data_IF_215701204540
#
_entry.id   IF_215701204540
#
_cell.length_a   1.000
_cell.length_b   1.000
_cell.length_c   1.000
_cell.angle_alpha   90.00
_cell.angle_beta   90.00
_cell.angle_gamma   90.00
#
_symmetry.space_group_name_H-M   'P 1'
#
loop_
_entity.id
_entity.type
_entity.pdbx_description
1 polymer ?
#
# COMPACT_ATOMS: atom_id res chain seq x y z
N UNK A 1 14.08 -1.75 -5.49
CA UNK A 1 13.45 -2.21 -6.31
C UNK A 1 13.96 -2.28 -7.53
N UNK A 2 14.00 -1.01 -8.39
CA UNK A 2 14.22 -1.01 -9.90
C UNK A 2 15.72 -1.67 -9.83
N UNK A 3 16.56 -2.18 -9.17
CA UNK A 3 18.10 -3.00 -8.87
C UNK A 3 17.52 -4.01 -8.57
N UNK A 4 16.48 -4.83 -8.30
CA UNK A 4 16.51 -6.08 -8.12
C UNK A 4 15.77 -6.59 -9.30
N UNK A 5 14.97 -5.49 -10.40
CA UNK A 5 14.26 -6.06 -11.82
C UNK A 5 15.15 -5.89 -12.70
N UNK A 6 16.74 -5.31 -12.86
CA UNK A 6 17.65 -5.40 -13.49
C UNK A 6 17.18 -4.22 -14.44
N UNK A 7 16.42 -3.09 -14.06
CA UNK A 7 16.42 -2.00 -14.62
C UNK A 7 14.38 -2.03 -16.01
N UNK A 8 14.41 -3.41 -15.69
CA UNK A 8 13.30 -3.83 -16.74
C UNK A 8 11.79 -2.79 -16.46
N UNK A 9 11.87 -2.55 -15.06
CA UNK A 9 10.60 -1.31 -14.51
C UNK A 9 11.38 -0.10 -14.28
N UNK A 10 10.82 0.86 -14.03
CA UNK A 10 11.19 1.99 -13.78
C UNK A 10 10.51 2.93 -12.66
N UNK A 11 10.64 3.36 -11.92
CA UNK A 11 9.44 3.67 -10.65
C UNK A 11 10.25 5.22 -10.41
N UNK A 12 9.50 6.15 -11.26
CA UNK A 12 10.07 7.47 -10.80
C UNK A 12 9.03 8.05 -10.14
N UNK A 13 9.26 8.69 -8.88
CA UNK A 13 8.53 8.94 -7.76
C UNK A 13 8.18 10.64 -8.04
N UNK A 14 7.65 11.00 -8.22
CA UNK A 14 7.37 12.67 -7.72
C UNK A 14 6.43 12.90 -6.34
N UNK A 15 7.39 13.18 -5.45
CA UNK A 15 6.51 13.98 -3.90
C UNK A 15 5.72 15.29 -4.12
N UNK A 16 4.38 14.80 -4.01
CA UNK A 16 3.76 16.61 -3.99
C UNK A 16 3.79 16.91 -2.78
N UNK A 17 3.10 18.11 -2.56
CA UNK A 17 3.50 18.87 -1.36
C UNK A 17 2.20 18.19 -0.21
N UNK A 18 3.30 17.82 0.88
CA UNK A 18 2.22 17.71 1.76
C UNK A 18 1.91 18.86 2.78
N UNK A 19 1.07 19.08 3.22
CA UNK A 19 0.58 20.20 3.87
C UNK A 19 1.04 20.17 4.83
N UNK A 20 0.27 18.77 5.98
CA UNK A 20 0.56 18.63 7.19
C UNK A 20 1.05 17.51 7.40
N UNK A 21 2.05 17.28 7.83
CA UNK A 21 2.42 15.01 7.86
C UNK A 21 2.06 14.84 9.36
N UNK A 22 0.83 14.53 9.24
CA UNK A 22 -0.14 13.96 10.39
C UNK A 22 -1.43 13.10 9.81
N UNK A 23 -1.23 12.05 10.71
CA UNK A 23 -1.85 10.78 10.84
C UNK A 23 -2.98 11.45 11.16
N UNK A 24 -4.06 12.10 10.65
CA UNK A 24 -5.41 12.69 10.82
C UNK A 24 -6.03 12.85 9.92
N UNK A 25 -7.40 12.72 10.05
CA UNK A 25 -8.23 12.33 8.60
C UNK A 25 -8.32 13.57 8.10
N UNK A 26 -8.24 14.62 8.55
CA UNK A 26 -8.70 16.33 7.43
C UNK A 26 -7.57 16.35 6.93
N UNK A 27 -6.07 15.99 7.76
CA UNK A 27 -4.90 16.42 6.97
C UNK A 27 -4.77 15.40 5.81
N UNK A 28 -5.07 14.11 5.92
CA UNK A 28 -5.11 12.87 5.03
C UNK A 28 -6.20 13.21 3.96
N UNK A 29 -7.73 14.04 4.40
CA UNK A 29 -8.21 14.59 2.82
C UNK A 29 -7.52 15.51 2.05
N UNK A 30 -6.91 16.35 2.98
CA UNK A 30 -5.75 17.16 2.11
C UNK A 30 -5.22 16.71 1.21
N UNK A 31 -4.37 16.20 1.51
CA UNK A 31 -3.32 15.11 0.73
C UNK A 31 -4.01 14.39 -0.41
N UNK A 32 -5.28 14.09 -0.45
CA UNK A 32 -5.94 13.24 -1.25
C UNK A 32 -6.83 14.26 -2.21
N UNK A 33 -6.63 15.44 -1.99
CA UNK A 33 -7.50 16.03 -3.14
C UNK A 33 -6.94 16.15 -4.38
N UNK A 34 -8.03 16.50 -5.19
CA UNK A 34 -8.43 16.06 -6.52
C UNK A 34 -7.13 16.99 -7.79
N UNK A 35 -6.69 18.34 -6.85
CA UNK A 35 -5.90 19.29 -6.51
C UNK A 35 -4.79 18.67 -7.11
N UNK A 36 -4.06 18.33 -5.74
CA UNK A 36 -2.53 18.41 -5.54
C UNK A 36 -2.38 16.63 -6.02
N UNK A 37 -3.43 15.97 -6.38
CA UNK A 37 -2.91 14.47 -7.26
C UNK A 37 -3.24 15.03 -8.68
N UNK A 38 -3.55 16.04 -9.57
CA UNK A 38 -3.72 15.88 -10.56
C UNK A 38 -2.10 17.13 -10.87
N UNK A 39 -1.82 17.97 -9.78
CA UNK A 39 -0.21 18.10 -10.01
C UNK A 39 0.57 17.04 -9.96
N UNK A 40 0.77 16.57 -9.44
CA UNK A 40 1.47 14.92 -8.85
C UNK A 40 1.11 14.23 -10.71
N UNK A 41 0.51 14.07 -10.98
CA UNK A 41 0.23 13.15 -12.20
C UNK A 41 0.87 13.79 -13.33
N UNK A 42 0.63 15.20 -13.77
CA UNK A 42 0.47 15.98 -14.59
C UNK A 42 2.59 16.02 -14.46
N UNK A 43 3.17 16.08 -13.43
CA UNK A 43 4.53 16.56 -13.32
C UNK A 43 5.19 14.81 -13.52
N UNK A 44 4.47 14.07 -13.28
CA UNK A 44 4.89 12.51 -13.16
C UNK A 44 4.66 11.84 -14.77
N UNK A 45 3.65 12.44 -16.03
CA UNK A 45 3.47 12.26 -17.16
C UNK A 45 4.51 12.66 -18.46
N UNK A 46 5.70 13.90 -17.63
CA UNK A 46 6.84 14.20 -17.83
C UNK A 46 7.45 13.04 -18.43
N UNK A 47 7.79 12.26 -17.46
CA UNK A 47 8.64 10.82 -17.65
C UNK A 47 7.69 9.89 -18.51
N UNK A 48 7.13 9.81 -18.93
CA UNK A 48 5.90 9.09 -20.05
C UNK A 48 5.84 7.79 -19.63
N UNK A 49 4.98 7.55 -18.38
CA UNK A 49 5.40 6.19 -17.58
C UNK A 49 4.51 5.63 -17.88
N UNK A 50 3.92 4.13 -17.90
CA UNK A 50 3.15 3.47 -18.27
C UNK A 50 1.75 3.22 -18.34
N UNK A 51 1.94 3.22 -16.71
CA UNK A 51 0.74 3.98 -15.48
C UNK A 51 1.44 4.25 -14.35
N UNK A 52 0.51 4.93 -13.42
CA UNK A 52 0.61 5.34 -12.87
C UNK A 52 0.19 4.79 -11.23
N UNK A 53 0.74 5.12 -9.79
CA UNK A 53 -0.03 4.76 -8.91
C UNK A 53 0.24 5.95 -7.49
N UNK A 54 -0.85 6.20 -7.37
CA UNK A 54 -1.20 7.27 -6.07
C UNK A 54 -0.39 6.58 -4.93
N UNK A 55 0.88 6.38 -4.26
CA UNK A 55 1.29 5.67 -3.23
C UNK A 55 1.24 6.47 -2.09
N UNK A 56 -0.27 6.39 -1.56
CA UNK A 56 -0.31 6.54 -0.40
C UNK A 56 -1.33 6.19 -0.19
N UNK A 57 -1.26 5.29 1.29
CA UNK A 57 -2.39 3.93 1.96
C UNK A 57 -3.63 4.97 2.58
N UNK A 58 -2.95 5.64 3.02
CA UNK A 58 -3.98 6.58 4.08
C UNK A 58 -4.94 7.92 3.91
N UNK A 59 -4.29 8.34 2.53
CA UNK A 59 -4.92 9.42 1.71
C UNK A 59 -5.70 9.19 1.00
N UNK A 60 -5.94 7.35 0.71
CA UNK A 60 -6.99 7.11 -0.56
C UNK A 60 -8.00 6.30 0.43
N UNK A 61 -7.83 5.25 1.55
CA UNK A 61 -8.14 4.44 2.24
C UNK A 61 -9.17 5.69 3.23
N UNK A 62 -9.27 6.59 3.08
CA UNK A 62 -10.11 7.94 4.46
C UNK A 62 -11.23 8.58 3.51
N UNK A 63 -10.78 8.29 1.89
CA UNK A 63 -12.14 8.74 1.45
C UNK A 63 -12.84 7.12 0.82
N UNK A 64 -12.80 6.43 1.12
CA UNK A 64 -13.51 5.00 1.04
C UNK A 64 -13.46 4.51 -0.44
N UNK A 65 -13.83 3.50 -0.39
CA UNK A 65 -13.93 2.26 -2.02
C UNK A 65 -13.96 3.76 -3.01
N UNK A 66 -15.28 4.15 -2.96
CA UNK A 66 -15.59 5.12 -4.15
C UNK A 66 -15.27 6.25 -4.34
N UNK A 67 -14.33 7.20 -3.41
CA UNK A 67 -13.80 8.00 -3.18
C UNK A 67 -12.05 7.69 -3.77
N UNK A 68 -11.79 6.88 -3.65
CA UNK A 68 -10.26 5.84 -3.98
C UNK A 68 -10.43 5.72 -5.36
N UNK A 69 -11.42 5.22 -5.90
CA UNK A 69 -11.82 5.28 -7.21
C UNK A 69 -11.59 6.44 -7.92
N UNK A 70 -12.64 7.44 -7.38
CA UNK A 70 -12.58 8.70 -7.83
C UNK A 70 -11.34 9.43 -7.96
N UNK A 71 -10.38 9.52 -7.32
CA UNK A 71 -9.39 10.03 -6.62
C UNK A 71 -8.04 8.81 -8.40
N UNK A 72 -8.13 7.82 -8.15
CA UNK A 72 -7.47 6.86 -9.32
C UNK A 72 -7.99 7.04 -10.62
N UNK A 73 -9.20 7.30 -10.98
CA UNK A 73 -9.77 7.95 -12.20
C UNK A 73 -9.02 9.40 -12.57
N UNK A 74 -9.39 10.30 -11.74
CA UNK A 74 -8.56 11.85 -11.71
C UNK A 74 -7.29 11.49 -12.06
N UNK A 75 -6.33 10.89 -11.31
CA UNK A 75 -5.10 10.78 -11.72
C UNK A 75 -4.69 10.51 -12.73
N UNK A 76 -5.50 9.45 -13.53
CA UNK A 76 -5.09 8.70 -14.66
C UNK A 76 -6.00 9.86 -15.68
N UNK A 77 -7.29 10.37 -15.66
CA UNK A 77 -7.31 11.60 -16.81
C UNK A 77 -6.27 12.75 -16.93
N UNK A 78 -5.41 12.61 -15.52
CA UNK A 78 -4.56 14.20 -15.64
C UNK A 78 -3.28 13.57 -16.30
N UNK A 79 -2.86 12.20 -15.72
CA UNK A 79 -1.72 11.59 -16.58
C UNK A 79 -1.42 10.91 -18.07
N UNK A 80 -2.82 10.50 -18.42
CA UNK A 80 -2.84 9.90 -19.85
C UNK A 80 -2.57 8.72 -19.60
N UNK A 81 -2.81 8.11 -18.89
CA UNK A 81 -2.47 6.41 -19.13
C UNK A 81 -2.96 5.73 -17.36
N UNK A 82 -3.70 4.58 -17.02
CA UNK A 82 -3.93 4.00 -16.17
C UNK A 82 -3.01 4.07 -14.78
N UNK A 83 -4.19 4.55 -13.89
CA UNK A 83 -3.81 4.45 -12.84
C UNK A 83 -4.88 3.85 -11.81
N UNK A 84 -4.34 3.67 -10.58
CA UNK A 84 -4.80 3.02 -9.16
C UNK A 84 -3.77 3.55 -8.00
N UNK A 85 -4.19 3.39 -6.66
CA UNK A 85 -4.36 3.51 -5.36
C UNK A 85 -3.41 2.31 -4.37
N UNK A 86 -2.58 2.85 -3.61
CA UNK A 86 -2.21 1.85 -2.35
C UNK A 86 -3.19 1.15 -1.94
N UNK A 87 -4.35 2.15 -1.49
CA UNK A 87 -5.65 1.04 -0.45
C UNK A 87 -6.09 0.46 -1.93
N UNK A 88 -6.69 0.38 -2.93
CA UNK A 88 -7.19 -0.53 -4.13
C UNK A 88 -5.85 -1.63 -4.49
N UNK A 89 -5.01 -1.43 -3.96
CA UNK A 89 -3.88 -2.56 -4.39
C UNK A 89 -3.94 -3.73 -3.43
N UNK A 90 -4.71 -2.57 -1.99
CA UNK A 90 -4.33 -4.13 -1.08
C UNK A 90 -5.36 -4.94 -1.34
N UNK A 91 -6.63 -4.38 -1.29
CA UNK A 91 -7.92 -5.17 -2.12
C UNK A 91 -7.48 -6.13 -3.10
N UNK A 92 -6.93 -5.41 -4.08
CA UNK A 92 -6.49 -6.63 -5.50
C UNK A 92 -6.33 -7.29 -5.07
N UNK A 93 -4.89 -7.31 -4.27
CA UNK A 93 -3.85 -8.10 -4.08
C UNK A 93 -4.07 -9.09 -2.84
N UNK A 94 -5.36 -9.30 -2.26
CA UNK A 94 -5.42 -10.05 -1.18
C UNK A 94 -6.64 -10.73 -1.80
N UNK A 95 -7.61 -10.01 -3.03
CA UNK A 95 -8.48 -11.17 -3.79
C UNK A 95 -7.24 -12.03 -4.85
N UNK A 96 -6.24 -11.36 -5.41
CA UNK A 96 -5.43 -11.92 -6.38
C UNK A 96 -5.12 -13.62 -5.54
N UNK A 97 -4.28 -13.34 -4.29
CA UNK A 97 -4.34 -14.72 -3.32
C UNK A 97 -5.48 -15.20 -2.98
N UNK A 98 -6.59 -14.96 -3.42
CA UNK A 98 -7.48 -15.77 -2.53
C UNK A 98 -8.00 -15.67 -0.96
N UNK A 99 -7.27 -14.46 -0.27
CA UNK A 99 -8.07 -14.29 0.70
C UNK A 99 -9.01 -13.68 1.05
N UNK A 100 -9.78 -14.17 2.18
CA UNK A 100 -10.54 -13.68 2.94
C UNK A 100 -11.01 -13.12 4.57
N UNK A 101 -9.67 -13.44 5.22
CA UNK A 101 -9.73 -13.05 6.62
C UNK A 101 -8.14 -13.10 6.82
N UNK A 102 -7.84 -11.77 7.04
CA UNK A 102 -6.62 -11.10 6.80
C UNK A 102 -6.18 -10.69 8.64
N UNK A 103 -5.44 -10.35 8.68
CA UNK A 103 -4.77 -9.61 10.00
C UNK A 103 -4.41 -8.12 9.78
N UNK A 104 -4.19 -7.08 10.11
CA UNK A 104 -3.71 -5.99 10.04
C UNK A 104 -3.04 -5.25 11.23
N UNK A 105 -1.31 -5.04 10.25
CA UNK A 105 -0.09 -4.41 11.58
C UNK A 105 0.13 -3.10 11.07
N UNK A 106 -0.75 -1.94 11.25
CA UNK A 106 -0.85 -0.55 11.38
C UNK A 106 0.27 0.21 12.56
N UNK A 107 0.80 0.99 11.70
CA UNK A 107 1.56 2.35 12.48
C UNK A 107 0.51 3.38 13.09
N UNK A 108 -0.44 3.31 12.09
CA UNK A 108 -1.19 4.10 12.42
C UNK A 108 -2.10 4.40 14.06
N UNK A 109 -2.52 5.49 14.66
CA UNK A 109 -3.82 5.71 15.51
C UNK A 109 -4.79 4.51 14.71
N UNK A 110 -5.13 4.02 16.18
CA UNK A 110 -6.58 3.09 15.95
C UNK A 110 -7.40 4.05 14.99
N UNK A 111 -8.29 5.04 14.79
CA UNK A 111 -9.36 5.73 14.37
C UNK A 111 -9.02 5.65 13.10
N UNK A 112 -7.54 5.96 12.74
CA UNK A 112 -7.13 5.64 11.08
C UNK A 112 -7.06 4.34 10.55
N UNK A 113 -6.69 3.54 11.17
CA UNK A 113 -6.10 2.39 10.79
C UNK A 113 -7.78 1.69 10.64
N UNK A 114 -8.70 1.82 11.44
CA UNK A 114 -10.29 1.53 11.65
C UNK A 114 -10.81 1.43 10.17
N UNK A 115 -10.52 2.66 9.53
CA UNK A 115 -10.66 3.28 7.92
C UNK A 115 -10.27 2.13 6.84
N UNK A 116 -9.15 2.14 7.20
CA UNK A 116 -8.44 0.71 6.51
C UNK A 116 -9.31 -0.23 6.71
N UNK A 117 -9.40 -0.87 7.55
CA UNK A 117 -10.13 -1.94 8.22
C UNK A 117 -11.50 -2.42 7.22
N UNK A 118 -12.42 -0.69 7.65
CA UNK A 118 -13.48 -0.65 6.96
C UNK A 118 -13.16 -0.76 4.81
N UNK A 119 -12.45 -0.27 4.61
CA UNK A 119 -11.97 -0.10 3.23
C UNK A 119 -11.91 -1.73 2.56
N UNK A 120 -11.15 -2.25 3.95
CA UNK A 120 -10.70 -3.85 3.24
C UNK A 120 -11.91 -4.59 3.07
N UNK A 121 -13.19 -4.40 4.16
CA UNK A 121 -14.35 -4.59 4.47
C UNK A 121 -15.25 -4.55 3.14
N UNK A 122 -15.16 -3.44 2.88
CA UNK A 122 -15.89 -3.18 1.57
C UNK A 122 -15.23 -3.80 0.15
N UNK A 123 -14.28 -4.14 0.38
CA UNK A 123 -13.14 -4.93 -0.69
C UNK A 123 -13.73 -6.43 -0.37
N UNK A 124 -14.27 -7.24 -0.35
CA UNK A 124 -14.62 -8.55 0.76
C UNK A 124 -13.48 -8.84 1.27
N UNK A 125 -12.94 -8.03 1.94
CA UNK A 125 -11.31 -9.01 2.64
C UNK A 125 -11.79 -8.48 4.83
N UNK A 126 -12.45 -9.68 5.08
CA UNK A 126 -12.46 -9.72 6.92
C UNK A 126 -11.32 -9.14 7.38
N UNK A 127 -11.03 -8.38 8.44
CA UNK A 127 -10.07 -8.04 9.02
C UNK A 127 -10.21 -8.45 10.50
N UNK A 128 -9.89 -10.33 11.08
CA UNK A 128 -9.50 -11.00 11.82
C UNK A 128 -9.41 -10.40 13.05
N UNK A 129 -7.97 -9.93 12.83
CA UNK A 129 -7.49 -9.27 14.17
C UNK A 129 -6.58 -7.74 13.55
N UNK A 130 -6.37 -6.53 14.80
CA UNK A 130 -5.97 -5.78 13.74
C UNK A 130 -4.74 -5.13 15.54
N UNK A 131 -3.88 -4.75 15.12
CA UNK A 131 -2.58 -3.93 16.01
C UNK A 131 -2.26 -2.66 15.48
N UNK A 132 -2.62 -1.51 16.31
CA UNK A 132 -1.77 -0.75 15.89
C UNK A 132 -1.00 0.09 16.80
N UNK A 133 -0.30 0.82 16.17
CA UNK A 133 1.26 1.25 17.11
C UNK A 133 0.89 2.88 17.78
N UNK A 134 0.03 4.21 17.01
CA UNK A 134 -0.38 5.08 17.36
C UNK A 134 0.64 5.77 17.12
N UNK A 135 2.10 5.87 16.01
CA UNK A 135 2.23 6.83 15.19
C UNK A 135 1.83 7.67 14.30
N UNK A 136 2.09 8.89 14.61
CA UNK A 136 1.43 10.45 14.45
C UNK A 136 1.97 10.86 13.15
N UNK A 137 3.26 10.19 12.56
CA UNK A 137 3.50 11.03 11.39
C UNK A 137 4.56 10.03 10.43
N UNK A 138 4.20 10.10 9.03
CA UNK A 138 4.95 9.29 8.14
C UNK A 138 6.41 9.14 8.44
N UNK A 139 7.08 10.89 8.89
CA UNK A 139 8.65 11.01 9.05
C UNK A 139 8.96 10.07 10.57
N UNK A 140 8.06 9.52 11.59
CA UNK A 140 8.46 8.80 12.75
C UNK A 140 8.43 7.23 12.40
N UNK A 141 7.18 7.08 11.54
CA UNK A 141 7.25 5.41 10.90
C UNK A 141 8.60 5.19 9.70
N UNK A 142 9.26 6.33 9.07
CA UNK A 142 10.52 5.85 8.16
C UNK A 142 11.54 5.65 8.92
N UNK A 143 11.46 5.75 10.42
CA UNK A 143 12.60 5.54 11.32
C UNK A 143 12.27 4.05 12.08
N UNK A 144 11.55 3.31 11.61
CA UNK A 144 11.41 2.06 12.67
C UNK A 144 12.48 1.38 11.95
N UNK A 145 12.88 0.92 12.33
CA UNK A 145 14.42 -0.71 11.91
C UNK A 145 13.46 -1.75 11.78
N UNK A 146 14.06 -2.97 10.96
CA UNK A 146 13.67 -4.06 10.65
C UNK A 146 13.08 -4.83 11.76
N UNK A 147 13.59 -4.98 12.94
CA UNK A 147 13.00 -5.28 14.21
C UNK A 147 11.82 -4.85 14.43
N UNK A 148 11.69 -4.04 14.68
CA UNK A 148 10.44 -2.82 15.16
C UNK A 148 9.36 -3.26 14.20
N UNK A 149 9.16 -3.38 13.00
CA UNK A 149 8.46 -3.44 12.15
C UNK A 149 8.31 -5.43 12.11
N UNK A 150 8.84 -6.02 12.27
CA UNK A 150 9.09 -7.84 12.35
C UNK A 150 8.25 -7.93 13.79
N UNK A 151 8.13 -7.67 14.78
CA UNK A 151 7.90 -7.51 15.85
C UNK A 151 6.51 -6.88 15.82
N UNK A 152 5.79 -5.52 15.50
CA UNK A 152 4.64 -5.59 15.11
C UNK A 152 3.62 -6.31 13.88
N UNK A 153 4.35 -6.73 13.28
CA UNK A 153 3.97 -8.04 12.25
C UNK A 153 3.54 -9.16 13.27
N UNK A 154 4.44 -10.02 13.97
CA UNK A 154 4.57 -10.79 14.83
C UNK A 154 3.08 -10.72 15.91
N UNK A 155 3.19 -9.42 16.12
CA UNK A 155 2.45 -8.94 17.56
C UNK A 155 0.83 -8.95 16.89
N UNK A 156 0.50 -8.52 15.49
CA UNK A 156 -0.84 -8.26 14.74
C UNK A 156 -1.44 -9.98 14.51
N UNK A 157 -0.40 -10.86 14.01
CA UNK A 157 -0.87 -12.23 13.48
C UNK A 157 -1.99 -12.69 14.01
N UNK A 158 -2.61 -13.22 13.64
CA UNK A 158 -3.91 -14.58 14.36
C UNK A 158 -4.30 -15.22 13.57
N UNK A 159 -4.07 -16.35 14.30
CA UNK A 159 -4.32 -18.06 13.80
C UNK A 159 -5.37 -18.36 12.57
N UNK A 160 -6.78 -17.50 12.82
CA UNK A 160 -7.66 -17.39 11.77
C UNK A 160 -7.22 -16.78 10.47
N UNK A 161 -6.54 -15.73 10.78
CA UNK A 161 -5.97 -15.19 8.97
C UNK A 161 -5.04 -15.84 8.22
N UNK A 162 -5.49 -15.70 7.08
CA UNK A 162 -4.46 -16.14 5.75
C UNK A 162 -3.62 -15.33 5.68
N UNK A 163 -3.63 -14.17 5.81
CA UNK A 163 -1.84 -13.36 5.73
C UNK A 163 -2.40 -11.90 6.88
N UNK A 164 -0.94 -11.42 6.91
CA UNK A 164 -1.10 -10.10 7.74
C UNK A 164 -0.41 -8.83 6.88
N UNK A 165 -1.22 -7.77 6.79
CA UNK A 165 -1.04 -6.52 5.76
C UNK A 165 -0.72 -5.34 6.53
N UNK A 166 0.50 -4.89 6.23
CA UNK A 166 0.92 -4.04 6.75
C UNK A 166 0.84 -2.22 5.98
N UNK A 167 -0.06 -1.75 5.89
CA UNK A 167 -0.35 -0.18 5.48
C UNK A 167 -0.02 0.75 4.98
N UNK A 168 1.36 0.68 5.32
CA UNK A 168 2.06 2.22 5.89
C UNK A 168 3.69 2.27 4.58
N UNK A 169 2.84 2.91 3.58
CA UNK A 169 4.10 3.63 2.83
C UNK A 169 5.61 3.88 2.81
N UNK A 170 5.69 4.49 4.31
CA UNK A 170 7.29 5.12 4.69
C UNK A 170 7.34 3.82 5.43
N UNK A 171 6.82 2.68 5.58
CA UNK A 171 7.69 1.80 6.19
C UNK A 171 8.49 1.06 5.48
N UNK A 172 10.42 0.98 5.36
CA UNK A 172 11.06 0.64 4.63
C UNK A 172 10.78 -1.15 4.68
N UNK A 173 9.83 -1.39 4.34
CA UNK A 173 9.66 -3.00 4.06
C UNK A 173 10.19 -4.11 2.71
N UNK A 174 10.41 -3.37 1.94
CA UNK A 174 10.64 -4.12 0.82
C UNK A 174 11.72 -4.90 0.90
N UNK A 175 12.77 -4.26 1.65
CA UNK A 175 14.05 -5.60 1.86
C UNK A 175 13.98 -6.71 2.85
N UNK A 176 12.71 -6.78 3.62
CA UNK A 176 12.62 -7.93 4.73
C UNK A 176 11.26 -8.54 4.39
N UNK A 177 10.97 -8.58 3.40
CA UNK A 177 9.39 -9.06 3.29
C UNK A 177 9.15 -10.48 3.51
N UNK A 178 10.52 -11.22 3.09
CA UNK A 178 10.64 -12.78 3.30
C UNK A 178 10.77 -13.03 4.57
N UNK A 179 11.74 -11.76 5.47
CA UNK A 179 11.71 -11.83 6.98
C UNK A 179 10.53 -12.01 7.80
N UNK A 180 9.59 -10.98 7.34
CA UNK A 180 8.09 -10.67 7.73
C UNK A 180 7.20 -12.14 7.75
N UNK A 181 7.37 -12.93 6.44
CA UNK A 181 6.76 -13.82 5.99
C UNK A 181 7.12 -15.28 6.73
N UNK A 182 8.49 -15.18 7.13
CA UNK A 182 8.47 -16.51 7.84
C UNK A 182 8.44 -16.01 9.75
N UNK A 183 8.58 -14.97 10.09
CA UNK A 183 8.11 -14.37 11.50
C UNK A 183 6.52 -14.87 11.56
N UNK A 184 5.87 -15.06 10.67
CA UNK A 184 4.51 -15.79 10.85
C UNK A 184 4.08 -16.68 10.36
N UNK A 185 4.71 -17.33 9.29
CA UNK A 185 4.74 -18.58 8.21
C UNK A 185 3.17 -18.21 7.50
N UNK A 186 3.14 -17.35 7.09
CA UNK A 186 1.76 -16.47 6.42
C UNK A 186 2.26 -15.60 5.47
N UNK A 187 1.46 -15.29 4.43
CA UNK A 187 1.90 -14.18 2.88
C UNK A 187 1.84 -12.98 4.44
N UNK A 188 2.49 -11.71 3.48
CA UNK A 188 3.00 -10.78 4.51
C UNK A 188 2.61 -9.56 3.24
N UNK A 189 1.67 -8.98 3.34
CA UNK A 189 1.18 -7.85 2.40
C UNK A 189 1.92 -6.63 2.81
N UNK A 190 2.58 -5.84 2.43
CA UNK A 190 3.21 -4.33 2.42
C UNK A 190 2.66 -3.68 1.52
N UNK A 191 2.71 -1.89 1.87
CA UNK A 191 2.09 -1.37 1.19
C UNK A 191 3.09 -1.23 0.02
N UNK A 192 4.63 -0.75 0.17
CA UNK A 192 5.17 -0.51 -1.04
C UNK A 192 4.64 -1.80 -2.13
N UNK A 193 5.12 -3.40 -1.74
CA UNK A 193 5.00 -4.32 -2.68
C UNK A 193 4.09 -4.62 -2.78
N UNK A 194 2.71 -3.98 -2.33
CA UNK A 194 1.14 -4.23 -3.47
C UNK A 194 1.32 -3.25 -4.31
N UNK A 195 1.63 -1.67 -3.91
CA UNK A 195 1.64 -0.45 -5.25
C UNK A 195 1.87 -1.11 -6.22
N UNK A 196 3.74 -1.45 -6.19
CA UNK A 196 4.31 -2.08 -7.67
C UNK A 196 3.43 -2.93 -8.29
N UNK A 197 3.21 -3.83 -6.90
CA UNK A 197 2.37 -5.05 -8.02
C UNK A 197 1.34 -4.77 -8.74
N UNK A 198 0.29 -3.73 -8.27
CA UNK A 198 -0.65 -3.10 -8.86
C UNK A 198 -0.31 -2.33 -9.96
N UNK A 199 0.48 -1.66 -10.09
CA UNK A 199 0.83 -1.07 -10.97
C UNK A 199 1.32 -1.68 -11.82
N UNK A 200 2.18 -2.89 -12.50
CA UNK A 200 2.52 -3.51 -13.39
C UNK A 200 1.23 -4.32 -13.85
N UNK A 201 0.25 -4.89 -12.84
CA UNK A 201 -0.97 -5.72 -12.80
C UNK A 201 -1.92 -4.69 -13.60
N UNK A 202 -1.58 -3.43 -13.62
CA UNK A 202 -2.57 -2.72 -14.75
C UNK A 202 -2.68 -2.68 -15.99
N UNK A 203 -1.12 -3.20 -16.47
CA UNK A 203 -0.52 -3.70 -17.77
C UNK A 203 -0.78 -4.91 -18.45
N UNK A 204 -0.91 -5.46 -17.38
CA UNK A 204 -0.91 -7.28 -17.57
C UNK A 204 -0.68 -8.16 -16.63
N UNK A 205 -0.19 -9.18 -17.28
CA UNK A 205 0.28 -10.29 -16.24
C UNK A 205 1.67 -9.59 -15.39
N UNK A 206 1.54 -9.93 -14.16
CA UNK A 206 2.52 -9.42 -13.38
C UNK A 206 3.56 -10.15 -13.31
N UNK A 207 5.09 -10.17 -13.59
CA UNK A 207 5.93 -11.47 -13.81
C UNK A 207 7.09 -11.72 -12.18
N UNK A 208 7.25 -12.88 -12.12
CA UNK A 208 7.72 -13.31 -10.96
C UNK A 208 9.04 -12.65 -10.29
N UNK A 209 8.76 -11.93 -9.10
CA UNK A 209 9.95 -11.48 -8.64
C UNK A 209 10.76 -11.76 -7.17
N UNK A 210 11.61 -12.72 -7.72
CA UNK A 210 11.97 -13.27 -6.31
C UNK A 210 12.53 -12.79 -5.45
N UNK A 211 11.85 -12.89 -4.11
CA UNK A 211 12.67 -12.00 -2.87
C UNK A 211 11.51 -10.82 -2.36
N UNK A 212 10.47 -10.75 -3.12
CA UNK A 212 9.38 -9.66 -2.62
C UNK A 212 8.39 -10.18 -1.88
N UNK A 213 8.50 -11.63 -1.35
CA UNK A 213 7.26 -12.56 -0.72
C UNK A 213 5.97 -12.97 -2.18
N UNK A 214 5.72 -13.81 -1.43
CA UNK A 214 4.57 -14.67 -1.78
C UNK A 214 3.35 -13.91 -2.79
N UNK A 215 3.41 -12.62 -2.64
CA UNK A 215 2.74 -12.03 -3.90
C UNK A 215 3.15 -11.95 -5.36
N UNK A 216 4.52 -12.00 -5.27
CA UNK A 216 5.40 -11.77 -6.30
C UNK A 216 5.90 -13.47 -6.85
N UNK A 217 5.69 -14.34 -5.63
CA UNK A 217 6.42 -15.82 -6.09
C UNK A 217 5.21 -16.94 -6.59
N UNK A 218 5.82 -17.77 -7.99
CA UNK A 218 4.52 -18.66 -8.22
C UNK A 218 4.40 -19.75 -6.43
N UNK A 219 2.93 -19.54 -6.54
CA UNK A 219 2.75 -20.58 -5.64
C UNK A 219 2.65 -21.99 -6.24
N UNK A 220 3.65 -22.86 -5.86
CA UNK A 220 3.96 -24.40 -6.17
C UNK A 220 3.87 -24.87 -4.98
#
# INVERSE_FOLDING_TARGET
MESRVDGAVRLPVVITSVGEDAHRVDALLDLGGAERLAVGAARLATEKPDTVMWACTSGSFVFGPEGARDQAEGVAAAAGVPASSTSIAFVDAARHLGLRHVAVAASYPDDVAQHFVRFLRAGGVEVVAMGSHGINTAAEVGTLNPEQVVSMVTAADHPDAGAVLVPDTAMHTLAIIDELEMAVDKPVLTANQVTVWKGLQLLGPVPDLPGLGTLFGDRR
#
